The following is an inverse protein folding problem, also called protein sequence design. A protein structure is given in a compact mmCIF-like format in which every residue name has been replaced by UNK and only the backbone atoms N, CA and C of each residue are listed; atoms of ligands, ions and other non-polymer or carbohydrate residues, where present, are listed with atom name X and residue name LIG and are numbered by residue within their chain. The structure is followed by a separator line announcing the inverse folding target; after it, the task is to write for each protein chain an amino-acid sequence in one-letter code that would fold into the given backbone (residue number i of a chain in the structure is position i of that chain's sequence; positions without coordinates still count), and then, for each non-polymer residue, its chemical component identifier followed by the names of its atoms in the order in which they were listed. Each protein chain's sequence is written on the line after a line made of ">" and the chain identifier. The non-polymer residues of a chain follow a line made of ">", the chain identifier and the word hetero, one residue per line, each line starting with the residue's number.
data_IF_373956181814
#
_entry.id   IF_373956181814
#
_cell.length_a   1.000
_cell.length_b   1.000
_cell.length_c   1.000
_cell.angle_alpha   90.00
_cell.angle_beta   90.00
_cell.angle_gamma   90.00
#
_symmetry.space_group_name_H-M   'P 1'
#
loop_
_entity.id
_entity.type
_entity.pdbx_description
1 polymer ?
#
# COMPACT_ATOMS: atom_id res chain seq x y z
N UNK A 1 -2.84 34.36 -1.79
CA UNK A 1 -1.82 33.86 -0.63
C UNK A 1 -1.01 32.56 -0.94
N UNK A 2 0.23 32.15 -1.52
CA UNK A 2 0.91 31.11 -1.62
C UNK A 2 1.33 30.64 0.23
N UNK A 3 -0.17 29.57 0.61
CA UNK A 3 0.72 29.42 1.92
C UNK A 3 2.05 28.29 1.89
N UNK A 4 2.92 28.85 2.53
CA UNK A 4 4.26 27.91 1.84
C UNK A 4 4.46 27.22 3.11
N UNK A 5 3.64 25.75 2.68
CA UNK A 5 3.99 24.55 3.54
C UNK A 5 5.46 24.55 3.96
N UNK A 6 6.05 24.22 5.25
CA UNK A 6 7.30 23.36 5.11
C UNK A 6 7.98 22.52 4.18
N UNK A 7 9.25 22.06 4.35
CA UNK A 7 9.29 20.84 3.41
C UNK A 7 9.18 19.95 3.93
N UNK A 8 8.56 19.67 5.14
CA UNK A 8 7.86 18.27 5.55
C UNK A 8 6.47 18.79 5.93
N UNK A 9 5.48 18.25 5.07
CA UNK A 9 3.74 18.17 5.82
C UNK A 9 4.26 17.36 6.87
N UNK A 10 3.92 17.72 7.95
CA UNK A 10 4.15 16.60 9.47
C UNK A 10 5.21 15.98 9.50
N UNK A 11 6.36 16.40 9.43
CA UNK A 11 8.17 15.77 9.23
C UNK A 11 7.96 14.53 8.01
N UNK A 12 7.01 14.53 6.93
CA UNK A 12 7.28 13.74 5.71
C UNK A 12 7.48 14.40 4.72
N UNK A 13 8.78 14.11 4.13
CA UNK A 13 8.98 13.98 2.87
C UNK A 13 7.99 13.37 1.62
N UNK A 14 6.93 14.41 1.75
CA UNK A 14 5.92 13.76 0.72
C UNK A 14 6.08 14.15 -0.70
N UNK A 15 6.15 13.53 -1.08
CA UNK A 15 5.60 13.29 -3.27
C UNK A 15 4.49 12.51 -3.54
N UNK A 16 3.62 13.49 -4.24
CA UNK A 16 2.44 12.33 -5.15
C UNK A 16 1.10 12.83 -4.44
N UNK A 17 -0.08 11.98 -4.51
CA UNK A 17 -1.40 12.25 -4.68
C UNK A 17 -1.54 11.90 -3.20
N UNK A 18 -1.72 12.61 -2.35
CA UNK A 18 -2.86 12.25 -0.98
C UNK A 18 -3.77 13.27 -0.85
N UNK A 19 -4.91 12.36 -0.11
CA UNK A 19 -6.36 12.87 -0.09
C UNK A 19 -6.93 14.05 -0.87
N UNK A 20 -6.96 13.68 -2.19
CA UNK A 20 -7.21 15.10 -3.25
C UNK A 20 -6.10 16.22 -3.48
N UNK A 21 -4.92 15.54 -2.94
CA UNK A 21 -3.97 17.22 -2.98
C UNK A 21 -3.17 15.91 -4.02
N UNK A 22 -2.27 16.73 -5.13
CA UNK A 22 -1.38 16.45 -5.75
C UNK A 22 0.08 17.72 -4.81
N UNK A 23 1.00 16.75 -4.28
CA UNK A 23 2.23 17.69 -3.60
C UNK A 23 3.57 17.31 -4.64
N UNK A 24 3.72 18.38 -4.83
CA UNK A 24 5.69 17.91 -5.12
C UNK A 24 6.64 19.12 -4.40
N UNK A 25 8.10 18.67 -4.98
CA UNK A 25 8.94 20.01 -4.36
C UNK A 25 9.37 20.63 -5.74
N UNK A 26 9.13 21.61 -5.47
CA UNK A 26 9.56 23.04 -6.44
C UNK A 26 11.41 22.90 -6.27
N UNK A 27 11.83 23.97 -7.31
CA UNK A 27 13.70 23.78 -7.34
C UNK A 27 13.94 24.18 -6.70
N UNK A 28 13.33 24.85 -5.62
CA UNK A 28 13.39 25.60 -4.52
C UNK A 28 13.51 25.09 -3.35
N UNK A 29 13.09 23.82 -3.06
CA UNK A 29 12.63 23.06 -2.19
C UNK A 29 11.49 22.62 -1.21
N UNK A 30 10.60 23.71 -1.97
CA UNK A 30 9.64 24.13 -1.14
C UNK A 30 8.35 23.14 -1.31
N UNK A 31 7.35 22.34 -0.96
CA UNK A 31 6.52 21.27 -0.88
C UNK A 31 5.05 22.93 -1.72
N UNK A 32 4.80 22.10 -2.48
CA UNK A 32 3.39 22.59 -3.53
C UNK A 32 2.17 21.76 -3.40
N UNK A 33 1.49 21.75 -2.78
CA UNK A 33 -0.14 21.44 -2.46
C UNK A 33 -0.88 21.76 -3.42
N UNK A 34 -1.38 21.29 -5.05
CA UNK A 34 -2.82 22.16 -5.29
C UNK A 34 -3.79 20.68 -5.31
N UNK A 35 -4.79 21.22 -5.30
CA UNK A 35 -6.40 20.25 -5.86
C UNK A 35 -5.94 18.91 -6.86
N UNK A 36 -6.06 18.16 -6.85
CA UNK A 36 -5.59 16.60 -7.02
C UNK A 36 -5.45 17.13 -8.83
N UNK A 37 -4.27 17.06 -9.36
CA UNK A 37 -4.62 17.16 -10.88
C UNK A 37 -4.92 16.12 -11.72
N UNK A 38 -5.56 15.85 -12.78
CA UNK A 38 -5.66 14.28 -13.12
C UNK A 38 -4.41 13.94 -13.92
N UNK A 39 -3.51 13.14 -14.11
CA UNK A 39 -3.06 12.86 -15.33
C UNK A 39 -3.26 13.35 -16.90
N UNK A 40 -2.41 14.25 -17.32
CA UNK A 40 -2.93 14.91 -18.40
C UNK A 40 -2.65 14.05 -19.49
N UNK A 41 -1.83 12.38 -19.71
CA UNK A 41 -1.86 11.67 -20.29
C UNK A 41 -2.61 10.05 -19.59
N UNK A 42 -3.70 9.45 -20.69
CA UNK A 42 -4.03 8.29 -20.27
C UNK A 42 -3.00 7.24 -19.71
N UNK A 43 -3.20 6.84 -18.90
CA UNK A 43 -2.52 5.38 -18.35
C UNK A 43 -2.30 4.02 -19.66
N UNK A 44 -1.31 3.88 -19.20
CA UNK A 44 -0.67 2.70 -20.47
C UNK A 44 -1.17 1.49 -19.99
N UNK A 45 -1.14 0.69 -20.76
CA UNK A 45 -1.85 -0.63 -21.21
C UNK A 45 -1.41 -1.35 -19.71
N UNK A 46 -0.12 -1.75 -19.76
CA UNK A 46 0.34 -2.19 -18.25
C UNK A 46 0.00 -0.73 -16.92
N UNK A 47 -0.11 0.00 -16.93
CA UNK A 47 -0.70 0.71 -15.49
C UNK A 47 -1.74 0.58 -15.81
N UNK A 48 -2.72 0.24 -16.51
CA UNK A 48 -3.88 -0.44 -16.19
C UNK A 48 -4.28 -1.43 -15.33
N UNK A 49 -3.44 -2.65 -16.34
CA UNK A 49 -3.21 -4.02 -15.80
C UNK A 49 -2.97 -3.98 -14.58
N UNK A 50 -1.53 -3.21 -13.61
CA UNK A 50 -1.27 -3.64 -12.41
C UNK A 50 -2.37 -2.86 -11.79
N UNK A 51 -2.73 -1.54 -12.21
CA UNK A 51 -3.95 -0.65 -11.39
C UNK A 51 -4.88 -2.10 -11.23
N UNK A 52 -5.41 -3.06 -11.97
CA UNK A 52 -6.74 -3.64 -11.94
C UNK A 52 -6.10 -5.14 -11.12
N UNK A 53 -5.00 -5.67 -10.82
CA UNK A 53 -4.34 -6.33 -9.86
C UNK A 53 -4.65 -5.39 -8.69
N UNK A 54 -3.95 -4.79 -7.90
CA UNK A 54 -3.74 -4.30 -7.12
C UNK A 54 -5.37 -3.89 -6.57
N UNK A 55 -6.21 -3.51 -7.22
CA UNK A 55 -8.12 -3.21 -7.30
C UNK A 55 -8.38 -4.82 -6.65
N UNK A 56 -8.01 -5.79 -7.28
CA UNK A 56 -8.33 -6.92 -7.18
C UNK A 56 -8.06 -7.19 -5.89
N UNK A 57 -6.69 -7.20 -5.44
CA UNK A 57 -6.14 -7.85 -4.38
C UNK A 57 -6.50 -7.09 -2.77
N UNK A 58 -6.76 -5.54 -3.20
CA UNK A 58 -7.77 -4.74 -2.41
C UNK A 58 -9.06 -5.20 -2.09
N UNK A 59 -10.01 -5.50 -3.07
CA UNK A 59 -11.44 -6.20 -2.74
C UNK A 59 -11.47 -7.61 -2.34
N UNK A 60 -10.11 -8.17 -2.67
CA UNK A 60 -10.07 -9.50 -1.75
C UNK A 60 -9.74 -9.74 -0.49
N UNK A 61 -9.03 -8.53 0.00
CA UNK A 61 -8.75 -8.02 1.24
C UNK A 61 -10.51 -8.00 2.20
N UNK A 62 -10.67 -6.77 1.41
CA UNK A 62 -12.29 -6.05 1.85
C UNK A 62 -12.92 -7.58 2.25
N UNK A 63 -13.10 -8.49 0.93
CA UNK A 63 -13.59 -9.28 1.42
C UNK A 63 -13.48 -10.63 2.60
N UNK A 64 -12.06 -10.80 2.62
CA UNK A 64 -11.38 -11.77 3.77
C UNK A 64 -12.19 -11.84 5.07
N UNK A 65 -12.20 -12.75 5.67
CA UNK A 65 -13.20 -12.73 7.11
C UNK A 65 -11.83 -12.26 7.92
N UNK A 66 -13.15 -11.91 8.94
CA UNK A 66 -12.28 -10.97 9.89
C UNK A 66 -11.36 -11.46 10.38
N UNK A 67 -11.35 -12.96 10.64
CA UNK A 67 -10.30 -13.78 11.59
C UNK A 67 -9.20 -13.91 10.68
N UNK A 68 -9.38 -13.78 8.92
CA UNK A 68 -8.29 -13.90 8.33
C UNK A 68 -7.25 -12.37 8.56
N UNK A 69 -8.28 -11.46 8.62
CA UNK A 69 -7.39 -9.99 8.91
C UNK A 69 -6.82 -10.28 10.01
N UNK A 70 -7.23 -10.44 10.85
CA UNK A 70 -6.96 -10.24 12.11
C UNK A 70 -5.69 -11.44 12.53
N UNK A 71 -5.26 -12.60 11.75
CA UNK A 71 -4.32 -13.32 11.60
C UNK A 71 -3.36 -12.93 11.12
N UNK A 72 -3.43 -12.20 9.54
CA UNK A 72 -2.60 -11.30 8.99
C UNK A 72 -2.00 -10.10 9.93
N UNK A 73 -2.52 -9.12 10.66
CA UNK A 73 -1.83 -8.34 11.49
C UNK A 73 -1.34 -8.73 12.51
N UNK A 74 -1.98 -9.98 13.23
CA UNK A 74 -1.45 -10.49 14.10
C UNK A 74 0.33 -11.23 13.79
N UNK A 75 0.05 -12.34 12.96
CA UNK A 75 1.95 -12.53 12.08
C UNK A 75 2.41 -11.26 11.81
N UNK A 76 1.93 -10.14 11.64
CA UNK A 76 2.69 -8.48 11.42
C UNK A 76 3.19 -8.15 12.75
N UNK A 77 2.72 -8.10 13.78
CA UNK A 77 3.54 -7.67 15.11
C UNK A 77 4.02 -8.79 15.25
N UNK A 78 3.57 -10.14 15.59
CA UNK A 78 4.30 -10.98 16.22
C UNK A 78 6.15 -11.35 15.76
N UNK A 79 6.06 -11.25 14.16
CA UNK A 79 7.35 -11.17 13.35
C UNK A 79 8.31 -9.95 13.41
N UNK A 80 7.71 -8.83 14.14
CA UNK A 80 8.14 -7.55 14.02
C UNK A 80 8.30 -7.12 12.84
N UNK A 81 7.46 -7.22 11.97
CA UNK A 81 7.77 -6.66 10.31
C UNK A 81 6.99 -5.25 10.39
N UNK A 82 8.03 -4.56 9.59
CA UNK A 82 7.74 -2.77 9.27
C UNK A 82 6.45 -2.85 8.01
N UNK A 83 5.44 -3.53 8.49
CA UNK A 83 4.31 -3.68 7.76
C UNK A 83 3.15 -3.91 8.38
N UNK A 84 2.15 -3.88 7.75
CA UNK A 84 0.87 -4.20 8.49
C UNK A 84 0.48 -5.16 7.45
N UNK A 85 -0.98 -6.02 8.02
CA UNK A 85 -1.34 -7.07 7.66
C UNK A 85 -1.68 -6.88 6.77
N UNK A 86 -2.59 -5.79 6.49
CA UNK A 86 -3.26 -5.61 4.93
C UNK A 86 -2.07 -5.25 3.67
N UNK A 87 -0.51 -4.73 4.13
CA UNK A 87 1.05 -4.90 3.34
C UNK A 87 1.23 -6.18 2.96
N UNK A 88 1.90 -7.04 3.97
CA UNK A 88 1.43 -8.55 4.05
C UNK A 88 0.60 -9.41 2.96
N UNK A 89 -0.71 -8.99 3.28
CA UNK A 89 -1.82 -9.70 2.13
C UNK A 89 -1.33 -9.41 0.61
N UNK A 90 -1.36 -7.91 0.51
CA UNK A 90 -1.00 -7.55 -0.88
C UNK A 90 0.12 -7.78 -1.52
N UNK A 91 1.06 -8.13 -0.76
CA UNK A 91 2.57 -8.91 -1.09
C UNK A 91 2.26 -10.15 -1.42
N UNK A 92 1.59 -10.78 -0.76
CA UNK A 92 1.19 -12.80 -1.34
C UNK A 92 0.35 -12.48 -2.09
N UNK A 93 -0.34 -11.73 -1.80
CA UNK A 93 -1.72 -12.09 -3.11
C UNK A 93 -1.52 -11.41 -5.06
N UNK A 94 -0.04 -10.20 -4.50
CA UNK A 94 0.67 -9.98 -5.77
C UNK A 94 1.50 -11.06 -6.47
N UNK A 95 2.48 -11.26 -5.05
CA UNK A 95 3.83 -11.99 -5.93
C UNK A 95 3.42 -13.53 -5.93
N UNK A 96 2.70 -14.21 -4.67
CA UNK A 96 2.69 -15.19 -4.90
C UNK A 96 3.64 -15.88 -4.48
N UNK A 97 4.47 -15.73 -3.03
CA UNK A 97 4.90 -16.50 -2.43
C UNK A 97 4.92 -17.56 -1.34
N UNK A 98 4.32 -18.69 -1.52
CA UNK A 98 4.19 -19.77 -0.61
C UNK A 98 5.28 -20.55 0.32
N UNK A 99 6.79 -20.35 0.23
CA UNK A 99 7.18 -20.88 0.95
C UNK A 99 7.92 -19.51 1.58
N UNK A 100 7.55 -18.40 2.17
CA UNK A 100 7.82 -17.06 2.25
C UNK A 100 6.43 -16.93 3.64
N UNK A 101 5.23 -17.26 2.95
CA UNK A 101 4.24 -17.02 3.44
C UNK A 101 4.15 -18.66 4.73
N UNK A 102 4.21 -19.54 4.92
CA UNK A 102 4.92 -20.84 5.52
C UNK A 102 5.80 -20.48 6.56
N UNK A 103 6.81 -19.90 5.93
CA UNK A 103 8.09 -19.62 7.27
C UNK A 103 7.66 -18.61 8.27
N UNK A 104 6.63 -17.34 7.66
CA UNK A 104 5.86 -16.43 8.39
C UNK A 104 4.87 -16.86 9.41
N UNK A 105 4.23 -18.36 8.80
CA UNK A 105 3.48 -19.09 9.75
C UNK A 105 4.08 -19.68 10.82
N UNK A 106 5.21 -20.17 10.40
CA UNK A 106 5.92 -20.65 11.44
C UNK A 106 6.47 -20.38 12.56
N UNK A 107 7.18 -19.05 11.98
CA UNK A 107 7.67 -17.95 13.14
C UNK A 107 6.84 -17.32 14.07
N UNK A 108 5.35 -17.06 13.94
CA UNK A 108 4.37 -16.39 14.47
C UNK A 108 3.43 -17.86 15.09
N UNK A 109 3.44 -18.72 14.64
CA UNK A 109 2.78 -20.25 15.54
C UNK A 109 1.04 -19.94 15.10
N UNK A 110 1.24 -19.22 13.85
CA UNK A 110 -0.27 -18.81 13.26
C UNK A 110 -0.54 -19.33 11.71
N UNK A 111 -1.26 -20.23 11.28
CA UNK A 111 -1.61 -20.48 10.29
C UNK A 111 -2.36 -20.18 9.52
N UNK A 112 -1.41 -19.21 8.39
CA UNK A 112 -1.92 -17.85 7.16
C UNK A 112 -2.35 -19.05 6.41
N UNK A 113 -3.70 -18.61 5.69
CA UNK A 113 -4.11 -18.99 4.53
C UNK A 113 -3.73 -18.06 2.80
N UNK A 114 -3.10 -18.31 1.87
CA UNK A 114 -2.98 -17.76 1.42
C UNK A 114 -4.00 -16.62 0.49
N UNK A 115 -3.35 -16.09 0.38
CA UNK A 115 -4.59 -15.01 -0.45
C UNK A 115 -4.65 -14.98 -2.20
N UNK A 116 -5.91 -14.95 -2.42
CA UNK A 116 -6.05 -14.95 -4.15
C UNK A 116 -4.88 -14.33 -5.05
N UNK A 117 -4.71 -15.15 -6.12
CA UNK A 117 -3.64 -14.64 -6.91
C UNK A 117 -4.17 -13.64 -7.91
N UNK A 118 -3.67 -12.71 -7.64
CA UNK A 118 -4.55 -11.68 -8.99
C UNK A 118 -3.03 -11.36 -10.14
#
# INVERSE_FOLDING_TARGET
>A
MTLGVPASMLGLIVSGDIDGLSIYTDRHGRKIAYPKSPPTKPPSPLQVFQRTRFKNAMSNWRNATQNTRRNYENVSLLTSLAMTGLNLWLHFSLKGRPAALSTLSRQAGITLTMPPSV
#
